data_IF_636872966996
#
_entry.id   IF_636872966996
#
_cell.length_a   1.000
_cell.length_b   1.000
_cell.length_c   1.000
_cell.angle_alpha   90.00
_cell.angle_beta   90.00
_cell.angle_gamma   90.00
#
_symmetry.space_group_name_H-M   'P 1'
#
loop_
_entity.id
_entity.type
_entity.pdbx_description
1 polymer ?
#
# COMPACT_ATOMS: atom_id res chain seq x y z
N UNK A 1 49.13 -5.20 24.90
CA UNK A 1 48.40 -5.49 25.78
C UNK A 1 46.90 -5.68 25.80
N UNK A 2 47.00 -5.20 24.79
CA UNK A 2 45.17 -5.24 23.98
C UNK A 2 44.68 -5.61 22.64
N UNK A 3 44.58 -7.08 22.94
CA UNK A 3 42.95 -7.46 21.63
C UNK A 3 43.13 -9.01 21.94
N UNK A 4 42.26 -9.43 23.13
CA UNK A 4 41.43 -10.87 22.98
C UNK A 4 39.97 -9.86 23.69
N UNK A 5 39.32 -8.84 23.25
CA UNK A 5 37.97 -8.48 23.59
C UNK A 5 37.82 -9.76 21.90
N UNK A 6 36.90 -11.01 22.89
CA UNK A 6 36.69 -12.08 22.85
C UNK A 6 35.55 -12.09 21.21
N UNK A 7 35.46 -12.99 20.41
CA UNK A 7 34.53 -12.99 19.36
C UNK A 7 32.94 -13.80 20.17
N UNK A 8 33.00 -14.23 21.68
CA UNK A 8 32.34 -14.82 22.03
C UNK A 8 31.27 -14.16 22.56
N UNK A 9 31.37 -13.01 23.03
CA UNK A 9 30.92 -11.95 23.85
C UNK A 9 29.93 -11.32 23.09
N UNK A 10 30.00 -10.77 21.44
CA UNK A 10 29.40 -10.54 20.51
C UNK A 10 28.22 -11.33 19.74
N UNK A 11 28.86 -12.51 19.75
CA UNK A 11 27.92 -13.59 19.24
C UNK A 11 26.23 -13.82 20.54
N UNK A 12 26.90 -13.64 21.97
CA UNK A 12 25.75 -13.70 22.72
C UNK A 12 25.02 -12.63 22.81
N UNK A 13 25.47 -11.53 22.77
CA UNK A 13 24.82 -10.17 22.46
C UNK A 13 23.85 -10.24 21.44
N UNK A 14 24.29 -11.09 19.92
CA UNK A 14 23.38 -10.97 18.82
C UNK A 14 21.95 -11.73 19.44
N UNK A 15 22.71 -13.57 19.65
CA UNK A 15 21.51 -13.93 20.10
C UNK A 15 20.23 -13.39 21.14
N UNK A 16 21.16 -12.95 22.29
CA UNK A 16 19.92 -11.57 22.90
C UNK A 16 19.36 -10.72 22.21
N UNK A 17 19.70 -10.16 21.67
CA UNK A 17 18.72 -9.11 21.14
C UNK A 17 17.96 -9.86 19.69
N UNK A 18 18.92 -10.81 19.22
CA UNK A 18 17.60 -11.60 18.03
C UNK A 18 16.84 -12.24 18.88
N UNK A 19 16.45 -12.81 20.26
CA UNK A 19 15.86 -13.64 21.32
C UNK A 19 14.75 -12.36 21.41
N UNK A 20 14.95 -11.28 22.27
CA UNK A 20 14.20 -10.13 22.51
C UNK A 20 13.43 -9.58 21.50
N UNK A 21 13.87 -9.54 20.38
CA UNK A 21 13.24 -8.83 18.88
C UNK A 21 12.14 -10.09 18.58
N UNK A 22 12.30 -11.26 18.49
CA UNK A 22 11.44 -12.14 18.30
C UNK A 22 10.16 -12.24 19.14
N UNK A 23 10.85 -12.35 20.72
CA UNK A 23 9.60 -12.21 21.47
C UNK A 23 8.26 -10.93 21.77
N UNK A 24 9.47 -9.56 21.06
CA UNK A 24 8.68 -8.65 21.02
C UNK A 24 7.96 -8.93 19.81
N UNK A 25 8.07 -9.00 18.76
CA UNK A 25 7.20 -9.27 17.48
C UNK A 25 6.41 -9.92 17.47
N UNK A 26 6.31 -11.30 18.45
CA UNK A 26 5.45 -12.05 18.75
C UNK A 26 4.27 -11.44 19.84
N UNK A 27 4.92 -10.41 20.51
CA UNK A 27 4.44 -10.09 21.74
C UNK A 27 3.15 -8.63 21.00
N UNK A 28 3.82 -8.07 20.20
CA UNK A 28 3.08 -7.01 19.21
C UNK A 28 2.20 -7.65 18.34
N UNK A 29 2.08 -8.64 18.11
CA UNK A 29 1.28 -9.67 16.59
C UNK A 29 0.04 -9.74 17.70
N UNK A 30 0.10 -10.58 19.31
CA UNK A 30 -0.73 -10.29 20.04
C UNK A 30 -1.92 -9.31 20.51
N UNK A 31 -1.05 -8.57 20.90
CA UNK A 31 -1.65 -7.22 21.31
C UNK A 31 -2.56 -6.54 20.52
N UNK A 32 -1.71 -6.37 19.16
CA UNK A 32 -2.58 -6.23 18.21
C UNK A 32 -3.83 -6.95 18.01
N UNK A 33 -3.91 -8.04 17.44
CA UNK A 33 -4.92 -9.11 17.72
C UNK A 33 -6.38 -8.73 18.78
N UNK A 34 -5.36 -8.38 19.87
CA UNK A 34 -6.30 -8.17 20.87
C UNK A 34 -6.64 -7.03 20.81
N UNK A 35 -6.77 -5.79 20.75
CA UNK A 35 -6.83 -4.54 20.19
C UNK A 35 -8.04 -4.32 19.09
N UNK A 36 -7.66 -5.44 18.17
CA UNK A 36 -8.72 -5.40 17.00
C UNK A 36 -9.99 -5.76 17.61
N UNK A 37 -9.87 -7.08 18.49
CA UNK A 37 -11.31 -7.55 18.80
C UNK A 37 -11.44 -7.31 19.90
N UNK A 38 -11.57 -6.07 20.71
CA UNK A 38 -11.54 -5.13 21.13
C UNK A 38 -12.11 -3.71 20.81
N UNK A 39 -11.75 -3.74 19.34
CA UNK A 39 -12.72 -2.56 18.52
C UNK A 39 -13.86 -3.54 18.32
N UNK A 40 -13.68 -4.54 17.53
CA UNK A 40 -14.99 -5.34 16.85
C UNK A 40 -16.09 -5.59 18.14
N UNK A 41 -15.82 -5.69 19.10
CA UNK A 41 -16.64 -5.62 20.65
C UNK A 41 -17.64 -4.55 21.05
N UNK A 42 -17.11 -3.62 20.59
CA UNK A 42 -17.74 -2.37 20.43
C UNK A 42 -18.28 -1.51 19.20
N UNK A 43 -17.56 -1.80 18.00
CA UNK A 43 -18.35 -1.70 16.31
C UNK A 43 -19.98 -1.62 16.56
N UNK A 44 -19.94 -0.58 15.98
CA UNK A 44 -21.44 -0.53 15.66
C UNK A 44 -22.29 -2.20 14.44
N UNK A 45 -23.58 -2.55 14.99
CA UNK A 45 -23.73 -3.56 13.82
C UNK A 45 -23.67 -3.46 12.43
N UNK A 46 -24.22 -2.15 11.92
CA UNK A 46 -23.71 -1.38 10.64
C UNK A 46 -22.80 -1.51 10.23
N UNK A 47 -21.46 -1.69 10.87
CA UNK A 47 -19.65 -1.81 10.82
C UNK A 47 -19.83 -3.12 10.21
N UNK A 48 -20.43 -3.89 11.17
CA UNK A 48 -19.88 -5.75 11.18
C UNK A 48 -20.77 -6.34 10.16
N UNK A 49 -21.85 -5.86 9.53
CA UNK A 49 -23.15 -6.58 8.91
C UNK A 49 -22.76 -6.07 7.41
N UNK A 50 -21.96 -5.04 6.81
CA UNK A 50 -21.41 -4.24 5.71
C UNK A 50 -21.03 -5.32 4.72
N UNK A 51 -21.89 -5.48 3.44
CA UNK A 51 -22.04 -6.69 2.30
C UNK A 51 -20.63 -6.35 2.18
N UNK A 52 -20.35 -7.44 1.20
CA UNK A 52 -19.08 -7.78 0.77
C UNK A 52 -19.27 -7.86 -0.80
N UNK A 53 -18.97 -6.69 -1.28
CA UNK A 53 -19.67 -6.49 -2.76
C UNK A 53 -18.71 -7.71 -4.01
N UNK A 54 -17.70 -8.26 -3.56
CA UNK A 54 -16.72 -9.05 -4.34
C UNK A 54 -16.41 -10.59 -3.55
N UNK A 55 -17.30 -10.89 -2.62
CA UNK A 55 -16.76 -11.70 -1.97
C UNK A 55 -18.34 -12.87 -2.59
N UNK A 56 -19.35 -12.73 -3.72
CA UNK A 56 -20.25 -13.43 -4.33
C UNK A 56 -19.59 -13.30 -6.11
N UNK A 57 -20.84 -14.20 -6.75
CA UNK A 57 -20.17 -14.12 -8.18
C UNK A 57 -19.15 -15.07 -8.52
N UNK A 58 -17.93 -14.31 -8.41
CA UNK A 58 -16.79 -15.21 -9.60
C UNK A 58 -16.48 -16.22 -8.28
N UNK A 59 -16.09 -16.09 -7.27
CA UNK A 59 -15.96 -16.87 -5.72
C UNK A 59 -16.65 -18.43 -6.04
N UNK A 60 -18.11 -18.09 -5.70
CA UNK A 60 -18.99 -18.77 -6.07
C UNK A 60 -19.52 -19.68 -7.22
N UNK A 61 -18.87 -19.21 -8.01
CA UNK A 61 -18.80 -19.67 -9.38
C UNK A 61 -17.69 -20.78 -9.79
N UNK A 62 -16.84 -20.36 -9.18
CA UNK A 62 -15.36 -21.06 -9.05
C UNK A 62 -15.53 -22.22 -8.16
N UNK A 63 -16.82 -22.29 -6.92
CA UNK A 63 -16.67 -23.33 -5.45
C UNK A 63 -17.57 -24.09 -6.17
N UNK A 64 -18.74 -23.58 -7.35
CA UNK A 64 -19.88 -24.57 -7.61
C UNK A 64 -19.06 -25.24 -8.88
N UNK A 65 -17.87 -25.20 -9.39
CA UNK A 65 -16.98 -25.61 -10.33
C UNK A 65 -17.47 -25.16 -11.99
N UNK A 66 -17.88 -23.81 -12.38
CA UNK A 66 -18.48 -23.37 -13.02
C UNK A 66 -17.00 -22.97 -13.87
N UNK A 67 -15.94 -23.07 -13.26
CA UNK A 67 -14.86 -22.22 -13.62
C UNK A 67 -14.58 -20.91 -13.06
N UNK A 68 -13.75 -19.95 -13.90
CA UNK A 68 -13.39 -18.76 -13.55
C UNK A 68 -14.24 -17.73 -14.22
N UNK A 69 -15.63 -17.47 -14.23
CA UNK A 69 -16.27 -16.95 -14.61
C UNK A 69 -17.47 -15.98 -14.02
N UNK A 70 -18.19 -14.97 -14.65
CA UNK A 70 -18.44 -13.83 -13.63
C UNK A 70 -19.83 -14.49 -13.66
N UNK A 71 -21.31 -14.20 -13.11
CA UNK A 71 -22.77 -13.99 -12.93
C UNK A 71 -23.38 -14.09 -14.38
N UNK A 72 -22.43 -13.72 -15.82
CA UNK A 72 -23.05 -13.46 -16.60
C UNK A 72 -22.69 -15.29 -17.85
N UNK A 73 -21.75 -15.79 -17.30
CA UNK A 73 -20.72 -16.87 -18.05
C UNK A 73 -19.87 -16.28 -18.61
N UNK A 74 -19.71 -14.87 -18.70
CA UNK A 74 -18.42 -14.42 -19.52
C UNK A 74 -16.93 -14.70 -18.26
N UNK A 75 -15.62 -14.67 -19.19
CA UNK A 75 -14.43 -14.91 -18.27
C UNK A 75 -14.61 -14.04 -17.60
N UNK A 76 -14.09 -13.80 -16.04
CA UNK A 76 -14.23 -12.77 -15.16
C UNK A 76 -12.54 -12.05 -15.27
N UNK A 77 -12.85 -11.01 -16.24
CA UNK A 77 -11.30 -10.40 -16.08
C UNK A 77 -10.98 -9.00 -16.13
N UNK A 78 -12.06 -8.78 -15.12
CA UNK A 78 -12.30 -7.47 -14.12
C UNK A 78 -11.33 -6.94 -13.49
N UNK A 79 -10.57 -8.07 -12.60
CA UNK A 79 -9.61 -7.93 -11.39
C UNK A 79 -8.56 -9.17 -11.67
N UNK A 80 -7.28 -8.57 -11.24
CA UNK A 80 -6.26 -10.21 -10.64
C UNK A 80 -6.78 -10.74 -9.79
N UNK A 81 -6.45 -12.63 -10.60
CA UNK A 81 -6.81 -12.99 -9.87
C UNK A 81 -6.56 -13.41 -7.69
N UNK A 82 -5.47 -12.65 -7.51
CA UNK A 82 -4.87 -12.69 -6.33
C UNK A 82 -6.00 -12.71 -5.02
N UNK A 83 -6.83 -11.57 -5.60
CA UNK A 83 -7.60 -11.25 -4.56
C UNK A 83 -8.85 -12.44 -4.44
N UNK A 84 -9.16 -12.70 -5.42
CA UNK A 84 -10.49 -13.47 -5.85
C UNK A 84 -10.16 -15.17 -5.12
N UNK A 85 -8.65 -15.65 -5.41
CA UNK A 85 -8.64 -16.58 -4.96
C UNK A 85 -8.07 -16.76 -3.07
N UNK A 86 -7.97 -15.76 -2.82
CA UNK A 86 -7.77 -15.55 -1.47
C UNK A 86 -9.16 -15.77 -0.72
N UNK A 87 -10.28 -15.12 -1.52
CA UNK A 87 -11.60 -14.89 -0.65
C UNK A 87 -12.48 -16.56 -0.90
N UNK A 88 -12.05 -16.83 -2.46
CA UNK A 88 -12.44 -18.76 -2.77
C UNK A 88 -11.85 -19.54 -1.22
N UNK A 89 -10.45 -19.46 -1.06
CA UNK A 89 -9.68 -20.06 0.24
C UNK A 89 -10.64 -20.07 0.91
N UNK A 90 -10.68 -18.54 1.93
CA UNK A 90 -11.30 -18.66 2.97
C UNK A 90 -12.66 -19.02 3.29
N UNK A 91 -13.64 -18.90 2.00
CA UNK A 91 -14.95 -19.38 1.46
C UNK A 91 -14.71 -21.12 2.27
N UNK A 92 -13.92 -21.87 1.37
CA UNK A 92 -13.76 -22.97 1.10
C UNK A 92 -13.25 -23.95 2.72
N UNK A 93 -12.39 -22.95 3.46
CA UNK A 93 -12.11 -22.88 4.65
C UNK A 93 -12.92 -22.73 5.82
N UNK A 94 -13.63 -21.73 5.32
CA UNK A 94 -14.96 -21.64 6.44
C UNK A 94 -15.80 -22.94 6.03
N UNK A 95 -16.07 -23.55 5.42
CA UNK A 95 -16.86 -24.34 5.18
C UNK A 95 -16.44 -26.20 6.12
N UNK A 96 -14.75 -26.21 5.73
CA UNK A 96 -14.12 -27.18 6.64
C UNK A 96 -14.28 -27.46 8.07
N UNK A 97 -14.35 -26.08 8.64
CA UNK A 97 -14.24 -25.58 9.88
C UNK A 97 -15.21 -25.25 10.63
N UNK A 98 -16.52 -25.11 10.06
CA UNK A 98 -17.83 -25.22 10.26
C UNK A 98 -18.73 -23.73 10.95
N UNK A 99 -17.68 -23.05 10.30
CA UNK A 99 -17.86 -21.39 10.82
C UNK A 99 -18.67 -20.25 9.88
N UNK A 100 -19.39 -19.54 10.16
CA UNK A 100 -19.74 -18.59 9.22
C UNK A 100 -18.67 -17.52 9.01
N UNK A 101 -18.59 -17.24 7.25
CA UNK A 101 -17.94 -16.87 6.41
C UNK A 101 -17.23 -15.42 6.79
N UNK A 102 -18.49 -14.73 7.30
CA UNK A 102 -18.48 -12.99 7.78
C UNK A 102 -16.96 -13.77 9.18
N UNK A 103 -17.01 -14.39 9.92
CA UNK A 103 -16.17 -14.65 10.94
C UNK A 103 -14.96 -14.82 10.61
N UNK A 104 -14.93 -16.13 9.19
CA UNK A 104 -13.68 -16.38 8.54
C UNK A 104 -13.29 -15.58 8.21
N UNK A 105 -13.51 -14.14 7.67
CA UNK A 105 -12.91 -13.28 6.88
C UNK A 105 -12.49 -12.20 8.11
N UNK A 106 -13.36 -11.72 9.22
CA UNK A 106 -12.85 -10.97 10.41
C UNK A 106 -11.28 -11.37 10.49
N UNK A 107 -11.50 -12.96 10.97
CA UNK A 107 -10.01 -13.29 11.25
C UNK A 107 -8.90 -13.27 10.72
N UNK A 108 -9.56 -13.76 9.41
CA UNK A 108 -8.04 -12.81 8.65
C UNK A 108 -7.47 -12.05 8.28
N UNK A 109 -8.78 -10.69 8.61
CA UNK A 109 -8.01 -9.67 8.40
C UNK A 109 -7.46 -9.10 9.71
N UNK A 110 -8.24 -9.55 10.81
CA UNK A 110 -7.49 -9.26 12.55
C UNK A 110 -6.04 -9.93 12.01
N UNK A 111 -6.05 -11.22 11.77
CA UNK A 111 -4.10 -12.04 11.78
C UNK A 111 -3.31 -11.25 10.79
N UNK A 112 -3.64 -10.83 9.37
CA UNK A 112 -3.20 -10.39 8.57
C UNK A 112 -2.77 -8.83 8.81
N UNK A 113 -3.37 -7.83 9.59
CA UNK A 113 -2.91 -6.47 10.32
C UNK A 113 -2.21 -6.87 11.11
N UNK A 114 -2.82 -7.43 12.03
CA UNK A 114 -1.45 -7.51 13.24
C UNK A 114 -0.22 -8.25 12.53
N UNK A 115 -0.40 -9.12 11.52
CA UNK A 115 0.86 -9.32 11.10
C UNK A 115 1.91 -8.08 10.61
N UNK A 116 0.80 -7.34 10.01
CA UNK A 116 0.91 -5.97 8.95
C UNK A 116 1.59 -5.04 10.06
N UNK A 117 1.37 -5.01 11.04
CA UNK A 117 2.02 -3.96 12.75
C UNK A 117 3.40 -4.80 12.79
N UNK A 118 3.81 -6.07 12.57
CA UNK A 118 4.65 -6.74 13.09
C UNK A 118 6.11 -6.56 11.75
N UNK A 119 5.42 -6.32 10.83
CA UNK A 119 6.21 -6.43 9.72
C UNK A 119 6.81 -4.83 9.77
N UNK A 120 5.99 -3.80 9.94
CA UNK A 120 5.89 -1.92 10.34
C UNK A 120 6.60 -2.09 11.46
N UNK A 121 7.38 -2.98 12.51
CA UNK A 121 7.69 -3.03 13.52
C UNK A 121 9.48 -3.14 13.09
N UNK A 122 9.28 -4.41 12.14
CA UNK A 122 10.29 -4.85 11.69
C UNK A 122 11.22 -3.94 11.09
N UNK A 123 10.41 -3.27 9.97
CA UNK A 123 10.91 -2.01 9.25
C UNK A 123 11.62 -1.48 10.31
N UNK A 124 10.90 -0.63 11.17
CA UNK A 124 11.14 0.31 12.43
C UNK A 124 12.68 0.56 13.02
N UNK A 125 12.81 -0.85 13.22
CA UNK A 125 14.09 -1.45 13.94
C UNK A 125 15.20 -1.66 13.24
N UNK A 126 15.25 -1.79 11.71
CA UNK A 126 16.02 -1.48 10.35
C UNK A 126 16.52 0.00 10.71
N UNK A 127 15.72 0.75 11.31
CA UNK A 127 16.20 2.10 10.55
C UNK A 127 16.51 2.74 12.24
N UNK A 128 15.56 2.47 13.36
CA UNK A 128 15.76 3.12 14.49
C UNK A 128 16.32 2.16 15.65
N UNK A 129 17.43 2.54 16.51
CA UNK A 129 18.04 1.74 17.38
C UNK A 129 17.57 2.56 18.68
N UNK A 130 16.23 2.97 19.07
CA UNK A 130 15.37 3.05 20.64
C UNK A 130 13.97 2.16 20.74
N UNK A 131 13.69 1.80 21.89
CA UNK A 131 12.23 0.96 21.81
C UNK A 131 11.30 2.40 22.01
N UNK A 132 11.71 3.51 21.48
CA UNK A 132 10.29 4.39 20.92
C UNK A 132 9.97 3.94 19.45
N UNK A 133 10.78 2.25 18.59
CA UNK A 133 10.17 1.72 17.58
C UNK A 133 8.32 0.94 17.81
N UNK A 134 8.18 0.97 19.02
CA UNK A 134 7.10 0.41 19.07
C UNK A 134 5.88 1.47 19.23
N UNK A 135 5.79 2.86 19.05
CA UNK A 135 5.13 3.67 18.58
C UNK A 135 4.57 3.85 16.69
N UNK A 136 5.42 2.76 16.20
CA UNK A 136 5.18 2.45 14.91
C UNK A 136 3.59 1.74 14.75
N UNK A 137 3.86 0.11 15.52
CA UNK A 137 2.98 -0.67 15.16
C UNK A 137 1.09 -0.11 16.48
N UNK A 138 2.11 0.62 17.00
CA UNK A 138 0.82 1.35 18.20
C UNK A 138 0.18 2.53 17.11
N UNK A 139 0.61 3.02 16.25
CA UNK A 139 0.16 4.12 15.99
C UNK A 139 -0.50 3.13 14.38
N UNK A 140 0.10 2.36 13.76
CA UNK A 140 -0.86 1.57 12.85
C UNK A 140 -2.03 0.64 13.66
N UNK A 141 -1.95 0.33 14.52
CA UNK A 141 -3.25 -0.53 15.68
C UNK A 141 -3.98 0.32 15.48
N UNK A 142 -4.08 1.85 15.80
CA UNK A 142 -4.70 2.68 16.76
C UNK A 142 -5.64 3.33 15.47
N UNK A 143 -4.87 3.70 14.33
CA UNK A 143 -5.37 4.23 13.33
C UNK A 143 -6.74 4.13 12.41
N UNK A 144 -7.66 4.41 12.99
CA UNK A 144 -8.98 4.33 12.82
C UNK A 144 -9.46 3.82 10.71
N UNK A 145 -8.27 4.43 10.11
CA UNK A 145 -8.72 4.17 8.52
C UNK A 145 -7.89 2.86 8.27
N UNK A 146 -7.24 2.19 9.25
CA UNK A 146 -6.46 0.58 9.14
C UNK A 146 -7.82 -0.27 10.05
N UNK A 147 -8.26 0.01 11.20
CA UNK A 147 -9.15 -0.71 11.83
C UNK A 147 -10.65 -0.55 11.14
N UNK A 148 -11.04 0.59 10.06
CA UNK A 148 -11.44 0.52 9.24
C UNK A 148 -12.19 -0.95 7.90
N UNK A 149 -10.85 -1.41 7.96
CA UNK A 149 -10.47 -2.85 7.02
C UNK A 149 -11.13 -4.11 7.74
N UNK A 150 -11.41 -3.83 8.99
CA UNK A 150 -11.96 -5.35 10.00
C UNK A 150 -13.12 -5.60 9.44
N UNK A 151 -14.02 -4.78 8.95
CA UNK A 151 -15.36 -5.45 8.44
C UNK A 151 -16.14 -6.01 6.83
N UNK A 152 -15.04 -6.09 6.25
CA UNK A 152 -14.82 -6.72 5.18
C UNK A 152 -13.36 -7.41 4.56
N UNK A 153 -13.65 -8.57 3.76
CA UNK A 153 -12.01 -9.30 3.32
C UNK A 153 -11.31 -8.04 2.26
N UNK A 154 -11.43 -7.16 2.65
CA UNK A 154 -10.55 -6.05 1.63
C UNK A 154 -9.83 -6.55 0.90
N UNK A 155 -9.01 -6.21 -0.40
CA UNK A 155 -8.01 -6.67 -1.13
C UNK A 155 -6.84 -5.52 -0.59
N UNK A 156 -7.15 -4.34 -0.01
CA UNK A 156 -6.14 -3.80 0.84
C UNK A 156 -5.27 -4.56 1.64
N UNK A 157 -6.18 -5.10 2.86
CA UNK A 157 -5.37 -6.25 3.98
C UNK A 157 -4.54 -6.63 3.46
N UNK A 158 -4.60 -8.03 2.58
CA UNK A 158 -3.28 -8.86 2.18
C UNK A 158 -2.11 -8.02 1.46
N UNK A 159 -2.53 -7.14 0.50
CA UNK A 159 -1.97 -6.15 -0.12
C UNK A 159 -0.78 -5.46 0.94
N UNK A 160 -1.09 -5.07 2.06
CA UNK A 160 -0.80 -4.39 3.35
C UNK A 160 0.38 -4.96 3.33
N UNK A 161 -0.03 -6.61 3.72
CA UNK A 161 1.37 -7.61 4.03
C UNK A 161 2.62 -7.74 3.42
N UNK A 162 1.96 -7.62 1.86
CA UNK A 162 3.07 -8.21 1.03
C UNK A 162 3.92 -7.24 0.92
N UNK A 163 3.12 -5.22 0.67
CA UNK A 163 3.80 -4.52 0.41
C UNK A 163 5.16 -3.94 1.36
N UNK A 164 4.35 -4.53 2.87
CA UNK A 164 5.40 -3.80 3.39
C UNK A 164 6.57 -5.32 4.04
N UNK A 165 5.95 -6.51 3.61
CA UNK A 165 7.03 -7.26 3.55
C UNK A 165 8.23 -7.16 2.14
N UNK A 166 7.80 -6.89 1.63
CA UNK A 166 8.63 -6.21 0.21
C UNK A 166 9.27 -5.09 0.51
N UNK A 167 8.87 -4.38 1.43
CA UNK A 167 9.54 -2.76 1.94
C UNK A 167 10.84 -3.68 2.76
N UNK A 168 10.59 -4.59 3.94
CA UNK A 168 11.74 -5.28 5.14
C UNK A 168 12.52 -5.95 4.13
N UNK A 169 11.99 -6.75 3.19
CA UNK A 169 13.41 -7.16 2.05
C UNK A 169 14.20 -6.57 1.74
N UNK A 170 13.42 -5.38 1.20
CA UNK A 170 14.19 -4.09 0.33
C UNK A 170 15.42 -3.80 1.47
N UNK A 171 14.92 -3.46 2.51
CA UNK A 171 15.86 -2.74 3.51
C UNK A 171 17.21 -3.78 3.97
N UNK A 172 16.84 -4.88 4.21
CA UNK A 172 17.77 -5.94 4.06
C UNK A 172 18.98 -6.44 3.47
N UNK A 173 18.35 -5.50 1.67
CA UNK A 173 18.83 -6.30 0.86
C UNK A 173 19.93 -5.00 0.64
N UNK A 174 19.86 -3.69 0.89
CA UNK A 174 20.63 -2.70 1.09
C UNK A 174 21.62 -2.76 2.25
N UNK A 175 21.62 -3.75 3.15
CA UNK A 175 22.37 -4.15 3.94
C UNK A 175 23.68 -5.69 4.17
N UNK A 176 23.12 -5.97 2.64
CA UNK A 176 23.14 -7.40 2.44
C UNK A 176 24.54 -7.62 1.83
N UNK A 177 25.34 -8.73 1.77
CA UNK A 177 27.05 -8.93 0.90
C UNK A 177 26.32 -8.86 -0.58
N UNK A 178 27.06 -8.98 -1.39
CA UNK A 178 26.98 -8.65 -2.81
C UNK A 178 26.53 -10.34 -3.42
N UNK A 179 26.59 -11.22 -3.05
CA UNK A 179 26.15 -12.52 -2.86
C UNK A 179 24.72 -12.70 -2.91
N UNK A 180 24.42 -11.80 -1.77
CA UNK A 180 22.92 -12.82 -1.71
C UNK A 180 22.09 -11.44 -2.29
N UNK A 181 22.38 -10.25 -3.15
CA UNK A 181 21.36 -9.63 -3.77
C UNK A 181 20.55 -9.82 -4.69
N UNK A 182 20.99 -10.67 -5.70
CA UNK A 182 19.93 -11.53 -6.67
C UNK A 182 18.94 -12.06 -5.71
N UNK A 183 19.04 -12.97 -4.99
CA UNK A 183 17.93 -12.96 -4.04
C UNK A 183 17.22 -12.61 -3.43
N UNK A 184 17.83 -11.43 -2.97
CA UNK A 184 16.49 -10.29 -2.33
C UNK A 184 16.36 -9.42 -3.24
N UNK A 185 16.99 -9.02 -4.29
CA UNK A 185 15.99 -7.94 -5.69
C UNK A 185 15.02 -9.64 -5.81
N UNK A 186 15.46 -11.02 -6.37
CA UNK A 186 14.07 -12.04 -6.82
C UNK A 186 12.99 -11.94 -5.75
N UNK A 187 13.33 -11.63 -4.43
CA UNK A 187 12.46 -12.06 -3.22
C UNK A 187 11.27 -10.63 -3.34
N UNK A 188 11.98 -9.59 -3.38
CA UNK A 188 11.45 -8.65 -3.41
C UNK A 188 10.37 -7.74 -4.18
N UNK A 189 10.53 -8.69 -5.89
CA UNK A 189 10.18 -8.32 -7.03
C UNK A 189 8.94 -9.38 -6.47
N UNK A 190 9.01 -10.58 -6.31
CA UNK A 190 7.54 -11.77 -6.09
C UNK A 190 7.15 -11.07 -5.34
N UNK A 191 7.45 -10.45 -4.17
CA UNK A 191 6.26 -10.32 -2.99
C UNK A 191 5.59 -8.89 -3.56
N UNK A 192 6.42 -8.00 -4.19
CA UNK A 192 5.35 -6.70 -5.45
C UNK A 192 4.64 -7.45 -6.32
N UNK A 193 5.00 -8.64 -7.08
CA UNK A 193 4.21 -8.87 -8.08
C UNK A 193 2.97 -9.77 -7.79
N UNK A 194 2.98 -10.53 -6.38
CA UNK A 194 2.11 -11.07 -5.52
C UNK A 194 1.23 -9.40 -5.49
N UNK A 195 1.78 -8.82 -4.67
CA UNK A 195 1.24 -7.56 -4.29
C UNK A 195 -0.10 -6.79 -5.38
N UNK A 196 0.35 -6.99 -6.73
CA UNK A 196 0.60 -6.67 -7.90
C UNK A 196 -1.19 -7.39 -8.22
N UNK A 197 -1.02 -8.88 -8.16
CA UNK A 197 -1.70 -9.84 -8.17
C UNK A 197 -3.18 -9.16 -7.40
N UNK A 198 -2.60 -8.61 -6.30
CA UNK A 198 -4.17 -9.00 -5.12
C UNK A 198 -4.81 -7.15 -5.89
N UNK A 199 -4.07 -6.55 -5.50
CA UNK A 199 -4.64 -4.81 -5.89
C UNK A 199 -3.47 -4.64 -7.63
N UNK A 200 -4.06 -4.42 -8.41
CA UNK A 200 -3.20 -3.62 -10.01
C UNK A 200 -2.62 -2.09 -9.20
N UNK A 201 -2.78 -1.31 -8.08
CA UNK A 201 -2.39 -0.39 -7.74
C UNK A 201 -1.09 -0.08 -7.44
N UNK A 202 -0.51 -1.36 -7.49
CA UNK A 202 1.12 -1.71 -7.16
C UNK A 202 1.81 -1.61 -8.42
N UNK A 203 1.34 -1.33 -9.75
CA UNK A 203 1.69 -1.84 -10.51
C UNK A 203 3.27 -1.33 -11.10
N UNK A 204 3.42 0.06 -10.18
CA UNK A 204 4.83 1.04 -10.63
C UNK A 204 6.08 0.76 -9.16
N UNK A 205 5.19 -0.44 -8.02
CA UNK A 205 6.50 -0.28 -7.19
C UNK A 205 7.51 -0.93 -7.59
N UNK A 206 7.69 -2.36 -7.88
CA UNK A 206 8.56 -2.54 -9.07
C UNK A 206 10.09 -1.36 -9.46
N UNK A 207 9.24 -0.74 -10.15
CA UNK A 207 9.87 0.67 -10.50
C UNK A 207 10.59 1.29 -9.53
N UNK A 208 9.65 1.94 -8.75
CA UNK A 208 9.72 2.89 -7.36
C UNK A 208 11.29 1.93 -6.70
N UNK A 209 11.02 0.72 -6.48
CA UNK A 209 12.15 0.12 -5.60
C UNK A 209 13.20 -0.04 -6.21
N UNK A 210 13.56 -0.18 -7.84
CA UNK A 210 15.02 -0.03 -8.43
C UNK A 210 15.48 1.49 -8.78
N UNK A 211 14.79 2.47 -8.67
CA UNK A 211 14.89 4.03 -8.34
C UNK A 211 15.54 4.23 -7.17
N UNK A 212 14.39 3.76 -6.33
CA UNK A 212 15.10 3.79 -4.27
C UNK A 212 16.34 2.69 -4.62
N UNK A 213 16.66 1.69 -5.12
CA UNK A 213 18.20 0.72 -4.81
C UNK A 213 19.20 1.41 -5.49
N UNK A 214 19.11 2.28 -6.79
CA UNK A 214 20.08 2.86 -7.27
C UNK A 214 20.54 4.53 -6.54
N UNK A 215 19.08 4.90 -6.06
CA UNK A 215 19.61 6.10 -5.24
C UNK A 215 20.16 5.51 -3.88
N UNK A 216 20.12 4.65 -3.45
CA UNK A 216 20.42 4.21 -1.77
C UNK A 216 21.30 3.17 -1.47
N UNK A 217 21.55 2.45 -2.41
CA UNK A 217 22.58 1.25 -2.69
C UNK A 217 24.06 1.89 -2.60
N UNK A 218 24.77 0.98 -1.70
CA UNK A 218 26.47 0.88 -1.88
C UNK A 218 27.03 1.29 -3.57
N UNK A 219 27.86 2.16 -3.80
CA UNK A 219 28.82 2.33 -4.64
C UNK A 219 29.55 0.97 -5.28
N UNK A 220 28.53 -0.11 -5.68
CA UNK A 220 28.71 -1.32 -6.29
C UNK A 220 29.02 -1.26 -7.23
N UNK A 221 29.93 -1.72 -8.14
CA UNK A 221 29.90 -2.01 -9.33
C UNK A 221 28.56 -1.83 -10.28
N UNK A 222 28.57 -1.64 -11.51
CA UNK A 222 27.38 -1.70 -12.21
C UNK A 222 26.74 -2.99 -12.56
N UNK A 223 27.78 -3.75 -12.85
CA UNK A 223 27.30 -5.49 -13.24
C UNK A 223 26.05 -5.55 -11.06
N UNK A 224 26.33 -5.04 -10.00
CA UNK A 224 25.73 -6.01 -8.88
C UNK A 224 24.68 -5.20 -9.08
N UNK A 225 23.86 -3.98 -9.62
CA UNK A 225 22.95 -3.01 -9.21
C UNK A 225 22.46 -3.90 -11.10
N UNK A 226 22.98 -3.84 -11.78
CA UNK A 226 21.94 -5.01 -12.92
C UNK A 226 21.49 -6.39 -12.77
N UNK A 227 22.76 -6.86 -11.73
CA UNK A 227 21.41 -8.01 -11.41
C UNK A 227 20.55 -7.96 -10.04
N UNK A 228 20.96 -6.92 -9.35
CA UNK A 228 19.69 -6.52 -8.27
C UNK A 228 18.51 -6.66 -9.27
N UNK A 229 18.27 -5.42 -10.00
CA UNK A 229 17.37 -4.82 -10.80
C UNK A 229 16.64 -6.25 -11.73
N UNK A 230 17.36 -6.72 -12.68
CA UNK A 230 17.26 -7.99 -13.39
C UNK A 230 16.07 -8.99 -12.59
N UNK A 231 17.01 -9.18 -11.43
CA UNK A 231 16.11 -10.71 -10.49
C UNK A 231 14.62 -9.75 -9.90
N UNK A 232 14.78 -8.44 -9.08
CA UNK A 232 13.34 -7.40 -8.97
C UNK A 232 12.70 -7.50 -10.40
N UNK A 233 12.51 -7.18 -11.41
CA UNK A 233 12.07 -7.51 -12.08
C UNK A 233 11.45 -9.02 -12.93
N UNK A 234 12.52 -9.36 -12.68
CA UNK A 234 12.10 -11.09 -13.26
C UNK A 234 11.26 -11.55 -11.95
N UNK A 235 11.07 -11.44 -10.67
CA UNK A 235 10.81 -12.13 -9.39
C UNK A 235 9.41 -11.36 -9.61
N UNK A 236 8.96 -9.86 -10.09
CA UNK A 236 7.85 -9.49 -10.39
C UNK A 236 6.80 -9.71 -11.33
N UNK A 237 7.30 -9.98 -12.73
CA UNK A 237 6.98 -11.03 -13.69
C UNK A 237 6.70 -11.97 -13.51
N UNK A 238 7.32 -12.66 -12.96
CA UNK A 238 7.32 -14.64 -12.62
C UNK A 238 6.03 -14.34 -11.69
N UNK A 239 5.22 -13.66 -11.38
CA UNK A 239 3.87 -13.82 -10.79
C UNK A 239 2.79 -13.57 -11.68
N UNK A 240 3.05 -12.06 -12.66
CA UNK A 240 2.57 -11.81 -13.32
C UNK A 240 1.92 -11.67 -14.72
N UNK A 241 2.92 -12.55 -15.33
CA UNK A 241 2.94 -13.35 -16.75
C UNK A 241 2.14 -14.58 -17.03
N UNK A 242 2.22 -15.21 -16.04
CA UNK A 242 0.87 -16.49 -15.72
C UNK A 242 -0.33 -16.04 -16.04
N UNK A 243 -0.86 -14.77 -15.32
CA UNK A 243 -2.28 -14.53 -15.84
C UNK A 243 -2.74 -13.36 -17.01
N UNK A 244 -1.51 -12.66 -16.60
CA UNK A 244 -1.54 -12.02 -18.45
C UNK A 244 -1.60 -12.96 -19.75
N UNK A 245 -0.69 -14.47 -19.82
CA UNK A 245 -1.00 -15.62 -20.36
C UNK A 245 -2.37 -15.91 -20.28
N UNK A 246 -3.06 -16.62 -19.27
CA UNK A 246 -4.40 -16.69 -19.41
C UNK A 246 -5.27 -15.51 -19.65
N UNK A 247 -5.08 -14.26 -19.94
CA UNK A 247 -5.99 -13.03 -20.04
C UNK A 247 -6.13 -12.99 -21.73
N UNK A 248 -4.64 -13.63 -22.03
CA UNK A 248 -4.42 -13.24 -23.55
C UNK A 248 -5.04 -14.67 -24.60
N UNK A 249 -5.19 -15.77 -24.25
CA UNK A 249 -5.89 -16.84 -24.49
C UNK A 249 -7.42 -16.56 -23.96
N UNK A 250 -7.79 -16.41 -23.16
CA UNK A 250 -9.31 -15.89 -23.20
C UNK A 250 -10.00 -14.97 -23.73
N UNK A 251 -9.63 -13.87 -24.07
CA UNK A 251 -9.51 -12.58 -24.52
C UNK A 251 -8.99 -12.01 -25.68
N UNK A 252 -8.04 -13.13 -26.46
CA UNK A 252 -6.78 -12.50 -26.97
C UNK A 252 -6.33 -11.36 -27.48
N UNK A 253 -6.90 -10.29 -26.30
CA UNK A 253 -6.18 -9.14 -26.40
C UNK A 253 -4.80 -9.11 -25.36
N UNK A 254 -4.12 -8.68 -25.17
CA UNK A 254 -2.65 -8.35 -24.20
C UNK A 254 -2.99 -7.76 -23.42
N UNK A 255 -3.69 -8.09 -22.20
CA UNK A 255 -3.71 -7.33 -21.04
C UNK A 255 -2.97 -7.50 -19.89
N UNK A 256 -2.33 -6.75 -19.11
CA UNK A 256 -1.54 -6.53 -18.17
C UNK A 256 -2.23 -6.44 -17.23
N UNK A 257 -2.19 -7.38 -15.96
CA UNK A 257 -2.88 -7.39 -14.75
C UNK A 257 -4.74 -7.65 -14.89
N UNK A 258 -5.08 -6.15 -15.57
CA UNK A 258 -6.64 -6.43 -16.16
C UNK A 258 -7.03 -5.76 -17.19
N UNK A 259 -8.30 -5.29 -17.85
CA UNK A 259 -8.89 -4.47 -18.62
C UNK A 259 -8.55 -3.07 -18.89
N UNK A 260 -7.98 -2.29 -19.68
CA UNK A 260 -7.80 -0.59 -19.62
C UNK A 260 -9.42 0.23 -19.05
N UNK A 261 -10.59 -0.52 -19.10
CA UNK A 261 -11.65 -0.60 -18.99
C UNK A 261 -11.74 -0.01 -17.30
N UNK A 262 -11.28 -0.73 -16.32
CA UNK A 262 -11.33 -0.46 -15.32
C UNK A 262 -10.29 1.05 -14.44
N UNK A 263 -9.16 1.27 -15.50
CA UNK A 263 -8.93 2.54 -15.07
C UNK A 263 -9.49 3.71 -15.75
N UNK A 264 -10.11 3.48 -16.55
CA UNK A 264 -10.84 4.55 -17.38
C UNK A 264 -12.16 4.43 -16.68
N UNK A 265 -12.73 3.56 -15.63
CA UNK A 265 -14.17 3.82 -14.71
C UNK A 265 -12.97 4.57 -13.56
N UNK A 266 -12.00 4.23 -13.22
CA UNK A 266 -11.74 4.79 -11.96
C UNK A 266 -11.11 6.05 -12.32
N UNK A 267 -10.68 6.53 -13.19
CA UNK A 267 -10.46 8.20 -13.78
C UNK A 267 -12.41 8.70 -13.78
N UNK A 268 -12.82 8.27 -14.69
CA UNK A 268 -14.59 9.12 -14.68
C UNK A 268 -14.78 8.96 -13.59
N UNK A 269 -14.58 7.86 -12.69
CA UNK A 269 -15.10 8.39 -11.13
C UNK A 269 -14.75 9.60 -10.17
N UNK A 270 -13.52 9.42 -10.24
CA UNK A 270 -12.43 10.41 -10.31
C UNK A 270 -12.63 12.05 -10.42
N UNK A 271 -13.88 12.16 -11.58
CA UNK A 271 -14.16 13.55 -11.83
C UNK A 271 -16.06 13.58 -11.92
N UNK A 272 -16.46 12.24 -11.49
CA UNK A 272 -17.44 12.45 -11.24
C UNK A 272 -17.78 12.94 -9.37
N UNK A 273 -16.60 12.14 -8.59
CA UNK A 273 -17.24 12.60 -7.23
C UNK A 273 -17.86 13.48 -6.61
N UNK A 274 -17.62 14.79 -7.49
CA UNK A 274 -18.37 16.15 -7.34
C UNK A 274 -19.67 16.02 -7.48
N UNK A 275 -20.42 15.77 -8.36
CA UNK A 275 -21.16 15.55 -9.41
C UNK A 275 -22.63 14.16 -9.42
N UNK A 276 -21.99 12.91 -8.99
CA UNK A 276 -22.76 12.02 -9.24
C UNK A 276 -23.09 11.62 -7.43
N UNK A 277 -24.06 11.85 -7.41
CA UNK A 277 -24.58 11.24 -6.17
C UNK A 277 -25.28 9.61 -5.96
N UNK A 278 -24.26 8.54 -6.72
CA UNK A 278 -25.00 7.79 -6.42
C UNK A 278 -25.53 7.13 -4.94
N UNK A 279 -26.19 5.75 -4.83
CA UNK A 279 -27.50 6.20 -3.76
C UNK A 279 -26.39 6.08 -2.29
N UNK A 280 -25.19 5.86 -1.84
CA UNK A 280 -24.87 6.19 0.06
C UNK A 280 -23.56 7.20 -0.42
N UNK A 281 -23.68 8.26 -1.56
CA UNK A 281 -23.26 9.46 -0.76
C UNK A 281 -23.89 10.77 -0.46
N UNK A 282 -23.09 11.23 0.58
CA UNK A 282 -23.49 12.74 0.82
C UNK A 282 -23.01 13.77 -0.20
N UNK A 283 -24.04 15.17 -0.70
CA UNK A 283 -23.33 15.85 -1.57
C UNK A 283 -22.44 16.90 -1.13
N UNK A 284 -21.05 17.15 -1.66
CA UNK A 284 -20.12 17.30 -1.24
C UNK A 284 -20.28 19.31 -1.49
N UNK A 285 -20.08 19.81 -0.53
CA UNK A 285 -20.13 20.97 -0.05
C UNK A 285 -18.89 21.73 -0.78
N UNK A 286 -19.19 21.82 -2.54
CA UNK A 286 -18.11 22.35 -3.11
C UNK A 286 -18.72 23.83 -4.32
N UNK A 287 -17.87 24.85 -4.74
CA UNK A 287 -18.49 25.80 -5.72
C UNK A 287 -19.14 25.00 -6.56
N UNK A 288 -19.70 26.00 -7.13
CA UNK A 288 -20.67 26.13 -8.61
C UNK A 288 -20.07 25.40 -9.77
N UNK A 289 -18.68 26.67 -9.87
CA UNK A 289 -17.95 26.46 -10.80
C UNK A 289 -17.32 25.28 -10.54
N UNK A 290 -16.64 24.42 -9.50
CA UNK A 290 -15.56 23.28 -9.74
C UNK A 290 -16.83 22.02 -9.86
N UNK A 291 -17.98 22.13 -9.80
CA UNK A 291 -19.13 21.24 -9.72
C UNK A 291 -18.95 21.37 -11.35
N UNK A 292 -19.54 22.35 -12.25
CA UNK A 292 -19.82 23.22 -13.77
C UNK A 292 -18.33 22.08 -14.54
N UNK A 293 -17.62 22.64 -13.60
CA UNK A 293 -15.77 22.05 -14.51
C UNK A 293 -15.61 20.89 -14.52
N UNK A 294 -15.76 19.90 -13.10
CA UNK A 294 -15.59 18.63 -13.10
C UNK A 294 -16.44 17.45 -14.24
N UNK A 295 -18.43 18.09 -14.43
CA UNK A 295 -19.18 17.82 -15.30
C UNK A 295 -18.79 17.94 -16.76
N UNK A 296 -18.30 19.19 -17.40
CA UNK A 296 -17.92 19.74 -18.32
C UNK A 296 -16.67 18.71 -18.99
N UNK A 297 -15.54 18.19 -17.93
CA UNK A 297 -14.52 17.49 -18.01
C UNK A 297 -14.53 16.29 -18.87
N UNK A 298 -15.31 15.89 -17.42
CA UNK A 298 -16.19 14.32 -17.99
C UNK A 298 -16.66 14.42 -18.59
N UNK A 299 -17.75 15.31 -19.25
CA UNK A 299 -18.14 14.82 -20.71
C UNK A 299 -17.35 14.90 -21.76
N UNK A 300 -15.84 15.80 -21.66
CA UNK A 300 -15.05 16.51 -22.93
C UNK A 300 -14.67 14.93 -23.14
N UNK A 301 -13.98 14.19 -22.28
CA UNK A 301 -13.03 13.10 -22.11
C UNK A 301 -13.50 11.40 -22.47
N UNK A 302 -15.14 11.54 -22.32
CA UNK A 302 -15.81 10.35 -21.85
C UNK A 302 -16.96 10.28 -22.62
N UNK A 303 -17.89 11.34 -22.93
CA UNK A 303 -18.81 11.43 -23.62
C UNK A 303 -18.49 11.63 -25.18
N UNK A 304 -17.77 12.93 -25.55
CA UNK A 304 -17.10 13.31 -26.54
C UNK A 304 -16.41 12.43 -27.69
N UNK A 305 -15.48 11.95 -26.89
CA UNK A 305 -14.44 11.56 -27.34
C UNK A 305 -14.54 9.52 -27.81
N UNK A 306 -15.75 9.51 -27.36
CA UNK A 306 -16.25 8.29 -27.90
C UNK A 306 -16.67 7.49 -29.51
N UNK A 307 -15.99 8.85 -29.83
CA UNK A 307 -15.71 8.55 -31.45
C UNK A 307 -14.16 8.62 -31.82
N UNK A 308 -13.03 8.57 -30.92
CA UNK A 308 -11.83 8.47 -31.95
C UNK A 308 -11.34 6.78 -30.61
N UNK A 309 -11.98 5.81 -31.84
CA UNK A 309 -11.29 4.65 -32.14
C UNK A 309 -9.66 4.48 -32.22
N UNK A 310 -8.94 5.06 -31.17
CA UNK A 310 -7.55 4.72 -31.29
C UNK A 310 -6.72 3.95 -30.16
N UNK A 311 -5.64 3.59 -30.22
CA UNK A 311 -4.62 2.85 -29.03
C UNK A 311 -3.93 3.35 -27.89
N UNK A 312 -4.07 4.65 -28.52
CA UNK A 312 -4.02 5.82 -27.05
C UNK A 312 -4.55 6.60 -25.75
N UNK A 313 -5.70 5.64 -25.89
CA UNK A 313 -7.05 6.19 -25.01
C UNK A 313 -6.16 6.80 -23.53
N UNK A 314 -5.19 6.02 -22.78
CA UNK A 314 -4.71 6.63 -21.41
C UNK A 314 -3.99 7.68 -21.45
N UNK A 315 -3.18 7.79 -22.92
CA UNK A 315 -2.83 9.46 -22.97
C UNK A 315 -3.49 9.93 -23.68
N UNK A 316 -4.53 9.89 -24.17
CA UNK A 316 -5.64 11.22 -24.34
C UNK A 316 -6.28 11.88 -23.58
N UNK A 317 -6.92 10.37 -22.59
CA UNK A 317 -7.41 11.15 -21.15
C UNK A 317 -6.64 11.88 -20.47
N UNK A 318 -5.04 11.75 -20.14
CA UNK A 318 -4.19 12.26 -19.61
C UNK A 318 -3.92 13.84 -20.16
N UNK A 319 -3.74 13.89 -21.39
CA UNK A 319 -3.78 15.09 -22.02
C UNK A 319 -4.91 15.98 -22.10
N UNK A 320 -5.91 15.10 -22.04
CA UNK A 320 -7.56 16.11 -21.90
C UNK A 320 -7.22 16.66 -20.42
N UNK A 321 -7.25 15.85 -19.38
CA UNK A 321 -7.47 16.12 -18.42
C UNK A 321 -6.16 17.66 -18.03
N UNK A 322 -5.03 17.65 -18.73
CA UNK A 322 -3.84 18.43 -18.71
C UNK A 322 -5.09 19.57 -19.17
N UNK A 323 -5.35 19.42 -20.81
CA UNK A 323 -6.12 20.51 -21.71
C UNK A 323 -6.77 21.08 -20.93
N UNK A 324 -7.88 20.16 -20.13
CA UNK A 324 -8.92 21.06 -19.14
C UNK A 324 -8.19 21.80 -18.41
N UNK A 325 -7.37 21.61 -17.62
CA UNK A 325 -6.89 22.05 -16.69
C UNK A 325 -6.32 23.83 -17.50
N UNK A 326 -5.94 23.88 -18.43
CA UNK A 326 -5.29 25.15 -19.18
C UNK A 326 -6.49 25.45 -19.49
N UNK A 327 -7.72 25.14 -20.21
CA UNK A 327 -8.74 25.72 -20.97
C UNK A 327 -9.51 26.52 -19.86
N UNK A 328 -9.63 26.02 -18.46
CA UNK A 328 -10.15 26.76 -17.23
C UNK A 328 -9.53 26.80 -15.61
N UNK A 329 -8.17 27.71 -16.03
CA UNK A 329 -7.21 27.29 -15.05
C UNK A 329 -7.69 27.40 -13.39
N UNK A 330 -8.82 28.25 -12.86
CA UNK A 330 -9.09 28.55 -11.62
C UNK A 330 -10.11 27.73 -11.50
N UNK A 331 -11.26 27.10 -11.71
CA UNK A 331 -11.81 25.72 -11.52
C UNK A 331 -11.07 24.80 -11.73
N UNK A 332 -9.92 24.59 -12.32
CA UNK A 332 -9.15 23.45 -12.92
C UNK A 332 -8.16 23.17 -11.73
N UNK A 333 -7.86 23.85 -11.09
CA UNK A 333 -6.56 24.10 -9.99
C UNK A 333 -7.31 24.66 -8.75
N UNK A 334 -8.87 24.82 -8.57
CA UNK A 334 -9.48 24.09 -7.22
C UNK A 334 -9.85 22.93 -6.99
N UNK A 335 -10.57 22.08 -8.17
CA UNK A 335 -10.85 21.07 -8.44
C UNK A 335 -9.53 19.96 -7.49
N UNK A 336 -8.21 19.94 -8.63
CA UNK A 336 -7.29 19.10 -8.37
C UNK A 336 -6.91 19.38 -6.86
N UNK A 337 -7.03 20.63 -6.47
CA UNK A 337 -6.18 20.75 -5.05
C UNK A 337 -7.32 20.41 -4.05
N UNK A 338 -8.59 20.39 -4.46
CA UNK A 338 -9.66 19.78 -3.92
C UNK A 338 -9.17 18.04 -3.51
N UNK A 339 -8.78 17.40 -4.49
CA UNK A 339 -8.28 15.90 -4.78
C UNK A 339 -7.28 15.75 -3.84
N UNK A 340 -6.54 16.71 -4.06
CA UNK A 340 -4.82 16.55 -3.54
C UNK A 340 -5.21 16.38 -1.85
N UNK A 341 -5.93 17.19 -1.26
CA UNK A 341 -6.08 17.31 0.25
C UNK A 341 -7.18 15.92 0.41
N UNK A 342 -8.22 15.66 -0.48
CA UNK A 342 -9.22 15.22 0.16
C UNK A 342 -8.63 13.81 -0.04
N UNK A 343 -7.62 13.12 -1.07
CA UNK A 343 -6.95 11.77 -0.53
C UNK A 343 -6.88 11.45 0.55
N UNK A 344 -6.04 12.57 1.85
CA UNK A 344 -5.92 12.07 3.09
C UNK A 344 -6.71 12.35 4.04
N UNK A 345 -8.04 12.28 4.33
CA UNK A 345 -9.60 11.88 4.82
C UNK A 345 -10.66 12.11 4.12
N UNK A 346 -10.58 11.94 2.89
CA UNK A 346 -12.08 11.65 1.87
C UNK A 346 -12.08 10.02 2.17
N UNK A 347 -13.77 10.03 2.08
CA UNK A 347 -14.72 8.70 2.40
C UNK A 347 -15.22 8.57 1.35
N UNK A 348 -15.74 7.15 0.65
CA UNK A 348 -16.47 7.22 -0.77
C UNK A 348 -17.81 7.79 0.04
N UNK A 349 -18.54 7.49 0.90
CA UNK A 349 -19.92 8.12 1.00
C UNK A 349 -19.71 9.39 1.33
N UNK A 350 -18.74 10.33 1.53
CA UNK A 350 -18.77 11.83 1.90
C UNK A 350 -19.31 12.09 3.28
N UNK A 351 -19.50 10.64 4.17
CA UNK A 351 -20.11 11.08 5.25
C UNK A 351 -18.37 11.45 6.69
N UNK A 352 -18.83 12.30 7.31
CA UNK A 352 -18.19 12.32 8.64
C UNK A 352 -16.75 12.55 8.40
N UNK A 353 -16.06 13.60 6.78
CA UNK A 353 -15.27 13.86 6.64
C UNK A 353 -14.34 15.02 6.93
N UNK A 354 -15.14 15.79 8.31
CA UNK A 354 -14.98 16.63 9.03
C UNK A 354 -14.00 15.67 9.98
N UNK A 355 -14.17 14.39 10.45
CA UNK A 355 -14.06 13.74 12.24
C UNK A 355 -12.82 13.19 11.31
N UNK A 356 -12.78 12.75 10.48
CA UNK A 356 -11.69 11.37 9.85
C UNK A 356 -10.42 13.32 9.29
N UNK A 357 -10.88 13.95 8.82
CA UNK A 357 -9.92 14.75 8.70
C UNK A 357 -8.96 15.46 9.59
N UNK A 358 -10.02 15.87 11.08
CA UNK A 358 -9.26 16.11 12.42
C UNK A 358 -8.78 14.85 13.26
N UNK A 359 -8.73 13.80 12.79
CA UNK A 359 -7.87 12.90 13.49
C UNK A 359 -6.77 12.60 12.50
N UNK A 360 -6.58 12.36 11.28
CA UNK A 360 -5.65 13.00 10.39
C UNK A 360 -4.60 14.23 10.71
N UNK A 361 -5.38 15.36 11.07
CA UNK A 361 -4.56 16.42 11.45
C UNK A 361 -3.61 15.46 12.80
N UNK A 362 -4.59 15.01 14.00
CA UNK A 362 -3.26 14.29 14.73
C UNK A 362 -1.98 13.91 14.24
N UNK A 363 -2.15 13.07 13.59
CA UNK A 363 -1.43 11.72 12.85
C UNK A 363 -0.13 13.11 12.06
N UNK A 364 -1.08 14.19 11.42
CA UNK A 364 0.24 14.75 10.78
C UNK A 364 1.01 16.00 11.68
N UNK A 365 0.67 16.67 13.22
CA UNK A 365 1.20 17.13 14.01
C UNK A 365 2.42 16.43 14.16
N UNK A 366 1.94 15.14 14.76
CA UNK A 366 3.24 14.09 15.39
C UNK A 366 4.42 13.78 14.17
N UNK A 367 3.81 13.67 12.96
CA UNK A 367 4.60 13.41 11.91
C UNK A 367 5.42 14.67 11.79
N UNK A 368 4.86 15.76 11.72
CA UNK A 368 6.08 17.23 11.67
C UNK A 368 6.59 17.66 12.81
N UNK A 369 6.29 16.97 13.78
CA UNK A 369 7.13 17.16 15.13
C UNK A 369 8.25 16.00 15.15
N UNK A 370 7.97 14.69 14.37
CA UNK A 370 8.41 13.74 14.08
C UNK A 370 10.25 14.35 13.48
N UNK A 371 9.69 14.47 12.29
CA UNK A 371 10.61 15.80 10.93
C UNK A 371 11.01 16.64 11.31
N UNK A 372 10.65 17.32 12.43
CA UNK A 372 11.53 18.51 13.46
C UNK A 372 12.65 18.37 14.07
N UNK A 373 12.20 17.20 14.79
CA UNK A 373 13.36 16.43 15.70
C UNK A 373 14.35 16.10 14.57
N UNK A 374 14.08 15.28 13.25
CA UNK A 374 14.98 14.79 12.92
C UNK A 374 15.97 15.48 12.08
N UNK A 375 15.24 16.73 11.70
CA UNK A 375 16.02 17.79 11.00
C UNK A 375 16.76 18.73 12.18
N UNK A 376 16.37 19.35 13.32
CA UNK A 376 17.41 19.98 14.63
C UNK A 376 18.36 18.91 14.99
N UNK A 377 18.04 17.51 14.85
CA UNK A 377 19.36 16.78 15.50
C UNK A 377 19.92 15.99 14.24
N UNK A 378 19.84 16.48 13.37
CA UNK A 378 20.94 16.07 11.88
C UNK A 378 20.77 14.69 11.69
N UNK A 379 19.34 13.96 11.91
CA UNK A 379 19.41 12.33 11.75
C UNK A 379 19.01 12.43 10.45
N UNK A 380 19.62 11.54 9.56
CA UNK A 380 19.58 11.58 8.15
C UNK A 380 19.45 9.91 8.35
N UNK A 381 17.51 9.48 8.01
CA UNK A 381 17.37 8.32 7.68
C UNK A 381 17.12 8.21 6.37
N UNK A 382 18.30 8.15 5.52
CA UNK A 382 18.03 8.79 4.21
C UNK A 382 17.37 7.64 3.06
N UNK A 383 17.38 6.71 3.26
CA UNK A 383 16.79 5.60 3.12
C UNK A 383 15.47 5.40 3.04
N UNK A 384 15.02 5.30 4.31
CA UNK A 384 13.48 5.76 5.02
C UNK A 384 12.76 6.67 4.06
N UNK A 385 13.98 7.90 4.39
CA UNK A 385 13.30 9.21 3.44
C UNK A 385 12.41 9.13 1.85
N UNK A 386 13.85 8.48 1.05
CA UNK A 386 13.63 8.48 0.04
C UNK A 386 12.76 7.36 -0.13
N UNK A 387 12.30 6.37 -0.03
CA UNK A 387 11.73 5.44 -0.55
C UNK A 387 10.33 5.78 0.13
N UNK A 388 9.65 6.28 1.36
CA UNK A 388 9.06 6.95 2.06
C UNK A 388 8.12 7.71 0.85
N UNK A 389 9.37 9.01 0.72
CA UNK A 389 8.28 10.01 -0.36
C UNK A 389 8.35 9.64 -1.42
N UNK A 390 9.20 8.60 -2.36
CA UNK A 390 8.54 8.15 -3.53
C UNK A 390 7.56 7.25 -3.43
N UNK A 391 6.94 6.34 -2.66
CA UNK A 391 5.90 5.66 -2.31
C UNK A 391 4.48 6.75 -2.00
N UNK A 392 4.95 7.85 -1.16
CA UNK A 392 3.70 8.67 -1.05
C UNK A 392 3.25 9.18 -2.26
N UNK A 393 4.24 9.66 -3.10
CA UNK A 393 4.29 10.83 -4.02
C UNK A 393 3.44 9.55 -4.96
N UNK A 394 3.56 8.39 -5.25
CA UNK A 394 3.16 7.74 -6.22
C UNK A 394 1.92 6.95 -5.74
N UNK A 395 1.33 6.98 -4.80
CA UNK A 395 0.23 7.04 -3.87
C UNK A 395 -0.75 7.89 -4.19
N UNK A 396 -0.25 8.98 -3.74
CA UNK A 396 -0.87 10.11 -3.75
C UNK A 396 -1.29 10.42 -4.97
N UNK A 397 -0.71 10.42 -6.46
CA UNK A 397 -1.07 11.00 -7.38
C UNK A 397 -1.73 9.65 -8.01
N UNK A 398 -2.08 8.51 -7.90
CA UNK A 398 -3.29 8.00 -7.95
C UNK A 398 -4.27 8.30 -7.47
N UNK A 399 -4.24 8.42 -6.39
CA UNK A 399 -5.77 9.15 -5.57
C UNK A 399 -5.96 10.54 -6.40
N UNK A 400 -5.09 11.33 -6.30
CA UNK A 400 -5.87 12.48 -7.50
C UNK A 400 -5.69 12.43 -8.67
N UNK A 401 -5.48 11.33 -9.50
CA UNK A 401 -6.02 10.87 -11.25
C UNK A 401 -7.10 9.95 -10.72
N UNK A 402 -7.68 9.22 -9.73
CA UNK A 402 -8.94 8.72 -9.39
C UNK A 402 -9.61 9.27 -8.68
N UNK A 403 -10.33 8.31 -7.67
CA UNK A 403 -11.36 9.57 -6.76
C UNK A 403 -10.14 9.42 -5.59
N UNK A 404 -10.80 10.56 -4.73
CA UNK A 404 -9.41 11.08 -3.79
C UNK A 404 -9.73 10.61 -2.73
N UNK A 405 -9.85 9.12 -2.05
CA UNK A 405 -10.32 8.73 -0.76
C UNK A 405 -9.13 7.87 -0.08
N UNK A 406 -9.34 8.24 0.94
CA UNK A 406 -7.86 8.02 2.33
C UNK A 406 -7.54 6.52 1.88
N UNK A 407 -8.27 5.31 1.74
CA UNK A 407 -8.04 4.11 1.29
C UNK A 407 -6.69 4.02 0.56
N UNK A 408 -6.57 4.65 -0.37
CA UNK A 408 -5.44 4.28 -1.17
C UNK A 408 -3.85 5.14 -0.21
N UNK A 409 -3.92 5.86 0.81
CA UNK A 409 -3.29 6.13 1.43
C UNK A 409 -2.93 5.67 2.70
N UNK A 410 -3.65 4.72 3.00
CA UNK A 410 -3.55 3.92 4.22
C UNK A 410 -2.02 2.81 4.61
N UNK A 411 -1.38 2.32 2.89
CA UNK A 411 -0.09 1.69 2.70
C UNK A 411 0.75 2.64 2.86
N UNK A 412 1.27 3.63 2.33
CA UNK A 412 2.02 4.77 2.51
C UNK A 412 1.84 5.52 4.06
N UNK A 413 0.73 6.03 4.60
CA UNK A 413 0.37 6.12 6.20
C UNK A 413 1.39 5.08 7.19
N UNK A 414 1.23 4.00 6.74
CA UNK A 414 1.97 2.90 7.54
C UNK A 414 3.58 3.28 7.41
N UNK A 415 4.05 3.94 6.07
CA UNK A 415 5.60 4.08 5.95
C UNK A 415 5.65 5.13 6.69
N UNK A 416 4.98 6.18 6.86
CA UNK A 416 4.78 7.89 7.43
C UNK A 416 4.97 7.32 8.82
N UNK A 417 4.47 6.25 9.39
CA UNK A 417 4.82 5.96 10.71
C UNK A 417 5.94 5.61 11.70
N UNK A 418 6.76 4.93 10.15
CA UNK A 418 8.53 4.71 10.01
C UNK A 418 9.01 6.04 11.25
N UNK A 419 8.58 7.61 11.08
CA UNK A 419 8.88 8.70 11.45
C UNK A 419 8.94 8.68 13.09
N UNK A 420 7.96 8.19 13.61
CA UNK A 420 7.40 8.59 14.71
C UNK A 420 8.41 8.10 15.95
N UNK A 421 9.07 7.25 15.90
CA UNK A 421 10.51 7.46 16.69
C UNK A 421 11.50 8.26 17.23
N UNK A 422 11.56 8.77 16.28
CA UNK A 422 12.21 9.98 16.45
C UNK A 422 11.75 10.73 17.83
N UNK A 423 10.36 10.98 18.11
CA UNK A 423 9.48 11.87 19.31
C UNK A 423 10.42 11.69 20.60
N UNK A 424 11.34 10.97 20.46
CA UNK A 424 11.39 9.87 21.81
C UNK A 424 12.98 9.62 21.92
N UNK A 425 13.45 10.72 20.90
CA UNK A 425 14.85 10.29 20.56
C UNK A 425 16.26 11.11 21.59
N UNK A 426 16.28 10.11 22.74
CA UNK A 426 17.17 11.04 24.00
C UNK A 426 18.83 11.15 23.25
N UNK A 427 18.74 11.11 22.15
CA UNK A 427 20.43 11.48 21.83
C UNK A 427 21.62 10.91 21.98
N UNK A 428 21.51 9.74 22.56
CA UNK A 428 22.37 8.57 23.19
C UNK A 428 22.00 7.38 22.50
N UNK A 429 21.94 7.13 21.29
CA UNK A 429 21.29 6.35 20.19
C UNK A 429 22.22 6.80 18.96
N UNK A 430 23.36 6.01 18.69
CA UNK A 430 23.72 6.09 16.98
C UNK A 430 22.57 5.72 15.94
N UNK A 431 21.95 6.56 15.07
CA UNK A 431 21.58 6.07 13.97
C UNK A 431 22.49 4.73 13.19
N UNK A 432 21.30 3.99 12.41
CA UNK A 432 22.71 3.27 11.46
C UNK A 432 23.18 4.15 10.08
N UNK A 433 24.19 4.98 10.66
CA UNK A 433 24.83 5.65 9.46
C UNK A 433 25.83 4.64 8.50
N UNK A 434 24.93 4.59 8.13
CA UNK A 434 26.06 3.39 6.82
C UNK A 434 27.50 3.32 6.07
N UNK A 435 27.79 4.60 6.22
CA UNK A 435 28.94 5.62 6.30
C UNK A 435 30.19 4.95 7.39
N UNK A 436 29.58 4.74 8.57
CA UNK A 436 30.37 4.02 9.74
C UNK A 436 30.71 3.04 9.58
N UNK A 437 29.83 1.82 8.91
CA UNK A 437 30.50 0.51 8.75
C UNK A 437 30.83 0.30 7.34
N UNK A 438 31.57 1.40 6.71
CA UNK A 438 32.13 1.16 5.13
C UNK A 438 33.52 1.64 5.59
N UNK A 439 33.29 2.61 6.46
CA UNK A 439 34.88 2.95 6.83
C UNK A 439 35.87 1.90 7.45
N UNK A 440 35.01 1.32 7.97
CA UNK A 440 35.61 -0.07 9.28
C UNK A 440 36.16 -1.28 8.10
N UNK A 441 35.77 -1.42 7.06
CA UNK A 441 36.41 -2.40 6.19
C UNK A 441 37.60 -1.83 5.30
N UNK A 442 37.34 -0.98 5.38
CA UNK A 442 38.70 -0.63 4.48
C UNK A 442 40.06 -0.01 5.74
#
# INVERSE_FOLDING_TARGET
MHKELSISNTAAILTMIWSHTKQRGVAIGILSAIAYFCFLSVAPVSFLEKPCGDCNSLPDNVIAGKGWVDDSGNFADARPPGHPLIIIGLKQLADVVGVPEADMFILFNVFLLSFSAVLLYLIAIEVWRTNAVMLVPVAWVTCPFVVWFLNQPYSEVPFFVLFFASILTFFRSLKADAGKLFWYGLLTGALLGAAMMIRSIGIALPVIMGISWLALSRPWPKRVHSLYLIALFLGSVMLVLPWSLIMYKETNEIRFLGPPTLTENSIANGLKFVTNIDGDREKLAVSLDVANYAEHLYADIFVNEKTRVDSDQLLGQVSGLIKGVLDNPVPGISFYFLKLHRAWYGTYSHRLEFWTLLIQAGYFVLLSLSILIIYRNRLRPKYVFVLTTLVVLYFWSLAILFEPLVRYMVAPMGLLFLFFPAINWKGRGRLYSFQNCLQKER
#
